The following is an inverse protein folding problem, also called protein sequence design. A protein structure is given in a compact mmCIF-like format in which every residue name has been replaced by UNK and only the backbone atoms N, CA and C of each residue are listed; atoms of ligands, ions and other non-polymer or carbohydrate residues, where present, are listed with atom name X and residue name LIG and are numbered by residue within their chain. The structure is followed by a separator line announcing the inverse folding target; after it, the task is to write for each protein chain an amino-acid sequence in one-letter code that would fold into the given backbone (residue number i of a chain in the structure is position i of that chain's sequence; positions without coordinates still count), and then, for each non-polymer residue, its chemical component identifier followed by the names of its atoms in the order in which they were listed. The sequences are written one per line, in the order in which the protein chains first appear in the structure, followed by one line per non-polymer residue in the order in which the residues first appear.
data_IF_793956407783
#
_entry.id   IF_793956407783
#
_cell.length_a   1.000
_cell.length_b   1.000
_cell.length_c   1.000
_cell.angle_alpha   90.00
_cell.angle_beta   90.00
_cell.angle_gamma   90.00
#
_symmetry.space_group_name_H-M   'P 1'
#
loop_
_entity.id
_entity.type
_entity.pdbx_description
1 polymer ?
#
# COMPACT_ATOMS: atom_id res chain seq x y z
N UNK A 1 -4.97 7.90 10.72
CA UNK A 1 -5.89 7.98 9.31
C UNK A 1 -7.46 7.66 9.63
N UNK A 2 -8.70 7.88 9.58
CA UNK A 2 -9.46 7.70 9.11
C UNK A 2 -10.40 7.37 8.06
N UNK A 3 -10.90 6.87 7.31
CA UNK A 3 -11.00 6.44 5.95
C UNK A 3 -12.66 5.93 6.05
N UNK A 4 -13.30 6.79 5.07
CA UNK A 4 -15.43 6.39 5.50
C UNK A 4 -15.54 6.85 3.89
N UNK A 5 -16.45 5.60 3.64
CA UNK A 5 -17.37 5.82 2.39
C UNK A 5 -18.02 7.44 2.73
N UNK A 6 -18.32 8.20 1.53
CA UNK A 6 -19.26 9.43 2.05
C UNK A 6 -19.99 9.26 1.74
N UNK A 7 -20.59 8.86 0.45
CA UNK A 7 -22.17 8.28 -0.59
C UNK A 7 -21.55 7.19 -1.39
N UNK A 8 -22.68 5.75 -1.34
CA UNK A 8 -22.21 4.74 -1.85
C UNK A 8 -23.65 3.97 -1.76
N UNK A 9 -24.49 3.79 -3.19
CA UNK A 9 -24.90 2.52 -3.43
C UNK A 9 -24.81 1.49 -3.00
N UNK A 10 -23.50 0.86 -3.64
CA UNK A 10 -23.22 -0.06 -3.86
C UNK A 10 -21.36 -0.57 -2.72
N UNK A 11 -21.63 0.81 -1.92
CA UNK A 11 -20.23 -0.08 -0.69
C UNK A 11 -18.85 0.84 -1.46
N UNK A 12 -18.08 0.04 -1.52
CA UNK A 12 -16.73 -0.01 -1.65
C UNK A 12 -16.00 -1.17 -1.18
N UNK A 13 -15.43 -1.64 -1.74
CA UNK A 13 -14.37 -3.04 -1.09
C UNK A 13 -13.08 -2.29 -1.21
N UNK A 14 -12.39 -2.69 0.21
CA UNK A 14 -11.26 -2.64 0.64
C UNK A 14 -10.09 -3.44 0.26
N UNK A 15 -8.51 -3.54 -0.32
CA UNK A 15 -8.46 -4.57 -0.69
C UNK A 15 -6.80 -4.28 0.12
N UNK A 16 -6.32 -5.48 0.83
CA UNK A 16 -4.79 -5.54 1.39
C UNK A 16 -4.51 -6.29 0.56
N UNK A 17 -2.97 -5.42 -0.03
CA UNK A 17 -1.85 -5.95 -0.44
C UNK A 17 -2.34 -7.36 -1.54
N UNK A 18 -3.34 -7.33 -2.21
CA UNK A 18 -4.37 -8.24 -3.09
C UNK A 18 -4.44 -9.61 -2.66
N UNK A 19 -4.47 -9.82 -1.09
CA UNK A 19 -4.88 -11.25 -0.71
C UNK A 19 -5.91 -11.60 -0.09
N UNK A 20 -6.64 -10.04 0.62
CA UNK A 20 -7.67 -10.23 0.91
C UNK A 20 -8.53 -8.92 0.83
N UNK A 21 -9.78 -8.63 0.96
CA UNK A 21 -10.54 -7.97 0.84
C UNK A 21 -11.84 -8.09 1.68
N UNK A 22 -12.49 -6.91 1.68
CA UNK A 22 -13.47 -6.41 2.46
C UNK A 22 -14.55 -5.51 2.28
N UNK A 23 -15.84 -5.76 1.70
CA UNK A 23 -16.67 -4.96 1.69
C UNK A 23 -17.28 -4.21 2.69
N UNK A 24 -17.31 -2.24 2.85
CA UNK A 24 -17.38 -1.54 3.30
C UNK A 24 -18.63 -0.48 2.57
N UNK A 25 -19.94 -0.56 3.79
CA UNK A 25 -20.69 0.41 3.31
C UNK A 25 -20.82 1.82 3.74
N UNK A 26 -21.55 2.68 3.26
CA UNK A 26 -21.54 4.02 4.34
C UNK A 26 -21.70 4.15 5.91
N UNK A 27 -21.48 4.88 6.76
CA UNK A 27 -21.73 4.43 7.92
C UNK A 27 -20.31 4.14 8.41
N UNK A 28 -19.60 3.25 7.82
CA UNK A 28 -18.72 2.65 8.81
C UNK A 28 -17.31 3.21 8.42
N UNK A 29 -16.20 3.02 9.47
CA UNK A 29 -14.93 3.75 9.36
C UNK A 29 -14.14 2.60 9.33
N UNK A 30 -12.97 2.41 8.48
CA UNK A 30 -11.59 2.57 8.38
C UNK A 30 -10.62 3.05 8.96
N UNK A 31 -9.77 2.03 10.01
CA UNK A 31 -8.90 3.41 10.76
C UNK A 31 -7.73 2.12 10.22
N UNK A 32 -6.72 3.36 9.91
CA UNK A 32 -5.42 2.79 9.23
C UNK A 32 -4.27 3.31 10.50
N UNK A 33 -3.65 2.48 11.27
CA UNK A 33 -2.35 2.96 11.84
C UNK A 33 -1.14 2.27 11.97
N UNK A 34 -0.25 2.44 12.12
CA UNK A 34 1.02 2.45 12.27
C UNK A 34 0.94 0.84 12.78
N UNK A 35 1.46 -0.44 12.61
CA UNK A 35 1.65 -1.83 13.41
C UNK A 35 2.91 -1.07 14.13
N UNK A 36 2.83 -2.08 15.07
CA UNK A 36 4.27 -2.23 16.30
C UNK A 36 5.03 -2.71 15.64
N UNK A 37 5.01 -4.03 15.09
CA UNK A 37 5.93 -4.54 14.78
C UNK A 37 6.51 -4.92 13.12
N UNK A 38 7.41 -4.03 13.43
CA UNK A 38 7.60 -3.79 11.25
C UNK A 38 8.33 -5.05 11.00
N UNK A 39 8.07 -4.94 8.88
CA UNK A 39 8.96 -6.22 8.40
C UNK A 39 10.44 -5.95 8.51
N UNK A 40 10.97 -6.60 8.98
CA UNK A 40 12.89 -6.79 8.56
C UNK A 40 12.95 -7.90 7.80
N UNK A 41 13.74 -6.77 6.22
CA UNK A 41 13.88 -7.58 4.56
C UNK A 41 15.65 -7.74 4.90
N UNK A 42 15.65 -8.51 4.27
CA UNK A 42 17.09 -9.09 3.93
C UNK A 42 17.53 -8.39 3.13
N UNK A 43 19.03 -7.86 3.03
CA UNK A 43 19.08 -6.84 2.02
C UNK A 43 20.67 -7.74 2.25
N UNK A 44 20.93 -8.17 0.22
CA UNK A 44 22.08 -7.91 0.05
C UNK A 44 22.95 -7.33 0.27
N UNK A 45 24.71 -7.78 0.27
CA UNK A 45 25.73 -6.58 0.75
C UNK A 45 25.75 -5.92 0.52
N UNK A 46 25.12 -5.59 -1.13
CA UNK A 46 25.68 -4.24 -1.81
C UNK A 46 24.55 -3.54 -1.95
N UNK A 47 23.44 -3.73 -1.06
CA UNK A 47 21.97 -3.58 -1.22
C UNK A 47 21.78 -2.09 -1.72
N UNK A 48 21.53 -1.32 -3.03
CA UNK A 48 20.90 -0.14 -3.36
C UNK A 48 19.64 0.07 -3.54
N UNK A 49 19.44 0.78 -3.09
CA UNK A 49 17.73 1.11 -2.86
C UNK A 49 17.13 1.81 -4.15
N UNK A 50 17.71 2.25 -4.61
CA UNK A 50 17.45 3.79 -5.52
C UNK A 50 18.28 3.04 -6.91
N UNK A 51 18.80 2.24 -7.35
CA UNK A 51 19.30 1.27 -8.21
C UNK A 51 18.56 0.26 -8.58
N UNK A 52 17.27 -0.47 -7.87
CA UNK A 52 16.32 -1.26 -7.91
C UNK A 52 15.67 -0.48 -8.55
N UNK A 53 15.00 0.62 -7.44
CA UNK A 53 13.75 1.43 -8.33
C UNK A 53 14.49 2.09 -9.56
N UNK A 54 15.59 2.80 -10.03
CA UNK A 54 15.76 3.11 -11.70
C UNK A 54 15.67 1.85 -12.62
N UNK A 55 15.74 0.48 -11.95
CA UNK A 55 15.69 -0.75 -12.79
C UNK A 55 14.63 -0.92 -13.02
N UNK A 56 13.53 -1.12 -11.93
CA UNK A 56 12.71 -1.63 -12.07
C UNK A 56 11.29 -0.64 -12.78
N UNK A 57 11.42 0.85 -12.55
CA UNK A 57 11.16 1.99 -13.12
C UNK A 57 11.42 3.16 -14.78
N UNK A 58 12.62 1.92 -14.86
CA UNK A 58 12.80 2.28 -16.31
C UNK A 58 13.69 4.21 -16.38
N UNK A 59 13.72 4.62 -14.82
CA UNK A 59 14.15 5.89 -15.31
C UNK A 59 15.50 6.39 -15.15
N UNK A 60 16.37 5.25 -16.70
CA UNK A 60 17.59 5.92 -16.95
C UNK A 60 17.05 7.36 -17.69
N UNK A 61 16.70 8.23 -17.45
CA UNK A 61 16.90 9.46 -18.19
C UNK A 61 18.13 9.65 -18.88
N UNK A 62 18.17 9.41 -19.93
CA UNK A 62 18.81 9.66 -20.81
C UNK A 62 19.85 11.06 -21.01
N UNK A 63 21.30 11.04 -20.72
CA UNK A 63 22.05 12.09 -21.02
C UNK A 63 23.27 12.06 -22.04
#
# INVERSE_FOLDING_TARGET
MVIRVKESDEGATVSFDGQTSFPMIAGQDIRVRQHGSFIHLLHPKNYDYFDIIRSKLHWSTKL
#
